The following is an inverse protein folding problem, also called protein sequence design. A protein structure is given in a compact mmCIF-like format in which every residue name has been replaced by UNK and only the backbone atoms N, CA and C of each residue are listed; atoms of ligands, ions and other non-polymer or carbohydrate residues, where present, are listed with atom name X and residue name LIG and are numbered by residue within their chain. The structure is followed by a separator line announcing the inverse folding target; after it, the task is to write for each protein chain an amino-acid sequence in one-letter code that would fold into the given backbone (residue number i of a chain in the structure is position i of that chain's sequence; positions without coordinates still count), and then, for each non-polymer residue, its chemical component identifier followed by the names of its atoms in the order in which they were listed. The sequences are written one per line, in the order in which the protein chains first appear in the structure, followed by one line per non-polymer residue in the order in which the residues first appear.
data_IF_728421320601
#
_entry.id   IF_728421320601
#
_cell.length_a   1.000
_cell.length_b   1.000
_cell.length_c   1.000
_cell.angle_alpha   90.00
_cell.angle_beta   90.00
_cell.angle_gamma   90.00
#
_symmetry.space_group_name_H-M   'P 1'
#
loop_
_entity.id
_entity.type
_entity.pdbx_description
1 polymer ?
#
# COMPACT_ATOMS: atom_id res chain seq x y z
N UNK A 1 -36.45 7.62 19.25
CA UNK A 1 -35.85 6.46 18.71
C UNK A 1 -36.21 6.49 16.94
N UNK A 2 -35.94 6.80 15.59
CA UNK A 2 -36.19 6.93 14.72
C UNK A 2 -36.14 5.25 14.04
N UNK A 3 -37.19 4.91 13.40
CA UNK A 3 -37.24 3.54 13.16
C UNK A 3 -36.33 2.77 12.03
N UNK A 4 -35.90 2.44 11.82
CA UNK A 4 -34.86 1.61 11.26
C UNK A 4 -35.25 1.23 9.82
N UNK A 5 -34.45 1.87 8.56
CA UNK A 5 -35.02 1.79 7.41
C UNK A 5 -34.57 0.08 6.91
N UNK A 6 -35.17 -1.01 7.34
CA UNK A 6 -34.29 -2.33 7.19
C UNK A 6 -34.48 -2.64 5.25
N UNK A 7 -34.90 -1.84 4.70
CA UNK A 7 -34.92 -2.12 3.31
C UNK A 7 -33.34 -1.38 2.68
N UNK A 8 -32.87 0.00 3.36
CA UNK A 8 -32.06 0.71 2.94
C UNK A 8 -30.48 -0.29 3.68
N UNK A 9 -31.13 -0.71 5.10
CA UNK A 9 -30.18 -1.40 5.96
C UNK A 9 -29.46 -2.46 5.08
N UNK A 10 -30.78 -2.99 4.05
CA UNK A 10 -30.24 -4.57 3.43
C UNK A 10 -29.15 -4.44 2.24
N UNK A 11 -30.15 -3.29 1.38
CA UNK A 11 -29.23 -3.01 0.34
C UNK A 11 -27.63 -2.57 0.34
N UNK A 12 -27.62 -1.91 1.92
CA UNK A 12 -25.77 -1.35 2.40
C UNK A 12 -25.23 -2.40 2.63
N UNK A 13 -25.89 -3.73 3.03
CA UNK A 13 -25.32 -4.87 3.64
C UNK A 13 -24.90 -5.55 2.45
N UNK A 14 -26.01 -5.70 1.30
CA UNK A 14 -25.43 -6.50 0.25
C UNK A 14 -24.30 -6.14 -0.52
N UNK A 15 -24.11 -4.73 -0.84
CA UNK A 15 -23.32 -4.03 -1.55
C UNK A 15 -21.90 -4.03 -0.46
N UNK A 16 -22.12 -3.67 0.77
CA UNK A 16 -20.26 -3.96 1.69
C UNK A 16 -20.25 -5.44 1.22
N UNK A 17 -21.09 -6.37 0.82
CA UNK A 17 -20.54 -7.91 1.05
C UNK A 17 -20.14 -8.27 -0.45
N UNK A 18 -20.98 -7.84 -1.22
CA UNK A 18 -20.58 -7.60 -2.76
C UNK A 18 -18.83 -6.92 -3.20
N UNK A 19 -19.00 -5.71 -2.05
CA UNK A 19 -17.46 -5.01 -2.62
C UNK A 19 -16.44 -5.82 -1.53
N UNK A 20 -16.77 -6.04 -0.70
CA UNK A 20 -15.46 -6.88 0.13
C UNK A 20 -15.36 -8.02 0.44
N UNK A 21 -16.31 -9.24 -0.15
CA UNK A 21 -16.23 -10.54 -0.23
C UNK A 21 -16.61 -10.78 -1.82
N UNK A 22 -16.44 -10.55 -2.46
CA UNK A 22 -16.10 -10.75 -4.18
C UNK A 22 -14.68 -9.69 -4.99
N UNK A 23 -13.99 -10.99 -5.63
CA UNK A 23 -13.15 -10.19 -6.03
C UNK A 23 -13.66 -9.62 -7.59
N UNK A 24 -14.36 -9.47 -8.21
CA UNK A 24 -14.57 -8.90 -9.54
C UNK A 24 -14.75 -7.88 -9.29
N UNK A 25 -15.17 -6.78 -8.08
CA UNK A 25 -15.20 -5.40 -8.41
C UNK A 25 -13.99 -4.83 -7.09
N UNK A 26 -14.13 -5.86 -5.66
CA UNK A 26 -13.27 -5.63 -4.80
C UNK A 26 -13.23 -4.32 -4.10
N UNK A 27 -12.37 -3.35 -3.88
CA UNK A 27 -12.31 -2.29 -3.26
C UNK A 27 -12.22 -1.08 -4.48
N UNK A 28 -12.68 -1.39 -6.01
CA UNK A 28 -13.19 -0.51 -7.07
C UNK A 28 -14.48 -0.35 -7.40
N UNK A 29 -14.92 -0.95 -6.84
CA UNK A 29 -16.64 -1.03 -6.43
C UNK A 29 -17.41 0.07 -6.52
N UNK A 30 -19.07 0.34 -6.84
CA UNK A 30 -19.29 1.91 -6.75
C UNK A 30 -19.17 2.68 -5.23
N UNK A 31 -19.61 1.76 -3.86
CA UNK A 31 -19.87 1.91 -2.74
C UNK A 31 -18.31 2.49 -2.66
N UNK A 32 -17.53 1.67 -2.36
CA UNK A 32 -16.03 2.53 -2.26
C UNK A 32 -15.47 3.52 -3.28
N UNK A 33 -15.30 3.84 -4.20
CA UNK A 33 -15.13 4.70 -4.94
C UNK A 33 -16.09 5.95 -4.69
N UNK A 34 -17.64 5.69 -4.01
CA UNK A 34 -18.12 6.83 -3.00
C UNK A 34 -17.87 7.54 -2.03
N UNK A 35 -16.76 7.08 -1.42
CA UNK A 35 -15.87 7.59 -0.15
C UNK A 35 -14.50 7.41 0.17
N UNK A 36 -13.76 6.80 -0.94
CA UNK A 36 -12.34 6.66 -1.00
C UNK A 36 -11.88 6.55 -2.47
N UNK A 37 -10.87 6.56 -2.83
CA UNK A 37 -10.24 5.53 -4.08
C UNK A 37 -9.27 4.62 -3.56
N UNK A 38 -9.39 3.62 -4.45
CA UNK A 38 -8.41 2.63 -4.55
C UNK A 38 -8.34 2.24 -5.84
N UNK A 39 -7.06 1.77 -6.09
CA UNK A 39 -6.85 1.16 -7.46
C UNK A 39 -7.05 -0.31 -6.81
N UNK A 40 -7.14 -1.13 -6.35
CA UNK A 40 -7.40 -2.63 -5.64
C UNK A 40 -8.27 -3.53 -5.63
N UNK A 41 -8.18 -4.56 -7.09
CA UNK A 41 -9.22 -5.11 -7.36
C UNK A 41 -9.69 -6.27 -6.40
N UNK A 42 -9.29 -6.34 -5.29
CA UNK A 42 -9.71 -7.33 -4.36
C UNK A 42 -8.95 -6.53 -2.84
N UNK A 43 -9.83 -6.61 -1.54
CA UNK A 43 -9.86 -6.60 -0.27
C UNK A 43 -8.55 -6.79 0.46
N UNK A 44 -7.76 -6.70 0.74
CA UNK A 44 -6.55 -7.36 1.85
C UNK A 44 -7.07 -6.50 3.25
N UNK A 45 -7.70 -7.99 4.09
CA UNK A 45 -8.02 -7.57 5.35
C UNK A 45 -6.40 -7.52 6.21
N UNK A 46 -5.30 -7.97 5.62
CA UNK A 46 -4.52 -8.13 6.39
C UNK A 46 -3.78 -6.83 6.72
N UNK A 47 -3.51 -6.42 8.02
CA UNK A 47 -3.50 -5.25 8.78
C UNK A 47 -2.26 -4.39 8.17
N UNK A 48 -0.94 -5.48 8.05
CA UNK A 48 -0.07 -4.17 7.10
C UNK A 48 0.95 -4.58 8.38
N UNK A 49 2.09 -3.92 8.19
CA UNK A 49 3.25 -3.90 8.98
C UNK A 49 3.10 -2.22 9.31
N UNK A 50 3.71 -1.98 10.77
CA UNK A 50 3.66 -0.82 11.72
C UNK A 50 4.72 -0.79 11.80
N UNK A 51 5.45 -0.23 10.30
CA UNK A 51 7.10 0.28 10.19
C UNK A 51 7.67 1.79 11.29
N UNK A 52 7.03 2.42 11.64
CA UNK A 52 6.75 3.63 12.59
C UNK A 52 6.11 4.35 12.96
N UNK A 53 5.90 5.32 13.84
CA UNK A 53 4.35 6.07 14.20
C UNK A 53 4.87 7.93 13.34
N UNK A 54 3.36 8.05 12.17
CA UNK A 54 3.28 9.24 12.60
C UNK A 54 3.42 10.06 13.45
N UNK A 55 3.74 11.50 12.95
CA UNK A 55 4.02 12.59 14.30
C UNK A 55 2.50 12.92 14.35
N UNK A 56 1.17 12.43 13.40
CA UNK A 56 0.04 12.76 13.62
C UNK A 56 -0.47 11.08 12.88
N UNK A 57 -1.05 10.02 14.06
CA UNK A 57 -1.50 9.07 14.23
C UNK A 57 -3.03 9.33 13.33
N UNK A 58 -3.72 10.46 13.38
CA UNK A 58 -5.39 10.68 12.61
C UNK A 58 -4.79 10.88 11.19
N UNK A 59 -3.48 10.98 10.61
CA UNK A 59 -3.59 11.09 9.27
C UNK A 59 -4.01 10.08 8.65
N UNK A 60 -4.65 9.97 7.37
CA UNK A 60 -5.41 8.90 6.80
C UNK A 60 -3.85 8.58 5.56
N UNK A 61 -2.99 8.99 5.56
CA UNK A 61 -2.36 8.79 4.21
C UNK A 61 -1.32 7.51 4.46
N UNK A 62 -0.53 7.56 5.93
CA UNK A 62 -0.23 6.29 6.52
C UNK A 62 -1.30 4.71 6.56
N UNK A 63 -2.29 4.80 6.06
CA UNK A 63 -3.36 3.82 6.21
C UNK A 63 -3.63 3.19 5.33
N UNK A 64 -3.80 2.01 4.79
CA UNK A 64 -4.23 1.08 3.72
C UNK A 64 -5.25 1.50 3.23
N UNK A 65 -5.68 1.78 1.78
CA UNK A 65 -6.77 1.90 1.23
C UNK A 65 -8.24 1.29 2.11
N UNK A 66 -7.75 0.21 2.60
CA UNK A 66 -9.33 -0.58 2.92
C UNK A 66 -9.60 0.03 4.55
N UNK A 67 -8.41 0.55 5.44
CA UNK A 67 -9.09 1.12 6.43
C UNK A 67 -9.19 2.79 6.06
N UNK A 68 -8.96 3.64 5.13
CA UNK A 68 -9.53 4.58 5.01
C UNK A 68 -10.72 4.37 4.36
N UNK A 69 -11.12 3.27 3.58
CA UNK A 69 -12.46 3.25 3.40
C UNK A 69 -13.70 3.26 4.58
N UNK A 70 -13.25 1.95 5.03
CA UNK A 70 -13.92 1.72 6.72
C UNK A 70 -13.76 3.49 7.57
N UNK A 71 -12.77 4.22 7.45
CA UNK A 71 -12.74 5.06 8.27
C UNK A 71 -14.13 6.25 7.67
N UNK A 72 -13.87 6.36 6.00
CA UNK A 72 -14.80 7.55 5.67
C UNK A 72 -16.17 6.83 5.37
N UNK A 73 -16.26 5.63 5.36
CA UNK A 73 -17.94 4.94 5.02
C UNK A 73 -18.50 4.81 6.84
N UNK A 74 -17.43 4.61 7.84
CA UNK A 74 -18.43 4.36 8.68
C UNK A 74 -18.96 6.52 9.13
N UNK A 75 -17.70 7.09 8.75
CA UNK A 75 -17.59 8.68 9.10
C UNK A 75 -19.04 9.21 8.68
N UNK A 76 -19.34 8.84 7.01
CA UNK A 76 -20.34 9.63 6.53
C UNK A 76 -21.94 9.04 6.57
N UNK A 77 -21.25 7.44 7.49
CA UNK A 77 -22.70 6.70 7.65
C UNK A 77 -23.14 7.51 9.43
N UNK A 78 -22.23 7.83 10.04
CA UNK A 78 -22.71 8.16 11.60
C UNK A 78 -22.69 9.60 11.01
N UNK A 79 -22.37 10.61 10.14
CA UNK A 79 -22.88 11.63 10.35
C UNK A 79 -24.27 12.01 9.81
N UNK A 80 -24.97 11.33 9.41
CA UNK A 80 -26.69 10.89 9.11
C UNK A 80 -27.15 12.05 8.11
N UNK A 81 -25.90 12.60 7.34
CA UNK A 81 -26.30 13.24 5.94
C UNK A 81 -26.26 11.85 4.68
N UNK A 82 -26.84 12.28 3.71
CA UNK A 82 -27.55 11.61 2.84
C UNK A 82 -25.78 11.91 1.54
N UNK A 83 -25.58 10.97 0.91
CA UNK A 83 -24.58 11.58 -0.50
C UNK A 83 -24.40 13.19 -0.63
N UNK A 84 -25.54 13.05 -1.14
CA UNK A 84 -26.09 14.59 -1.85
C UNK A 84 -25.60 15.82 -0.98
N UNK A 85 -26.02 15.74 0.32
CA UNK A 85 -25.98 16.66 1.50
C UNK A 85 -24.58 16.82 2.04
N UNK A 86 -23.82 15.95 1.53
CA UNK A 86 -22.26 15.60 2.17
C UNK A 86 -21.40 16.33 0.85
N UNK A 87 -21.93 16.22 -0.24
CA UNK A 87 -21.37 17.01 -1.51
C UNK A 87 -22.01 17.95 -1.49
N UNK A 88 -22.89 18.71 -1.23
CA UNK A 88 -23.12 20.02 -1.68
C UNK A 88 -23.31 21.13 -0.55
N UNK A 89 -23.66 20.61 1.06
CA UNK A 89 -23.30 21.55 1.91
C UNK A 89 -22.60 21.18 3.09
N UNK A 90 -21.72 20.04 2.59
CA UNK A 90 -20.45 19.66 3.88
C UNK A 90 -19.22 20.79 3.40
N UNK A 91 -18.67 21.61 4.14
CA UNK A 91 -17.43 22.26 4.32
C UNK A 91 -16.32 21.44 3.53
N UNK A 92 -15.41 22.04 2.91
CA UNK A 92 -13.87 21.12 2.07
C UNK A 92 -13.26 21.16 3.03
N UNK A 93 -12.40 19.96 3.05
CA UNK A 93 -11.40 19.87 3.97
C UNK A 93 -10.23 18.55 3.18
N UNK A 94 -8.99 18.96 3.68
CA UNK A 94 -7.85 18.16 3.38
C UNK A 94 -6.84 17.90 3.98
N UNK A 95 -6.69 16.55 4.11
CA UNK A 95 -5.38 15.87 4.66
C UNK A 95 -4.08 15.39 3.57
N UNK A 96 -3.29 15.48 3.65
CA UNK A 96 -2.16 15.93 4.77
C UNK A 96 -1.76 17.14 4.73
N UNK A 97 -2.06 18.55 3.75
CA UNK A 97 -1.78 19.60 4.04
C UNK A 97 -2.11 20.10 5.10
N UNK A 98 -3.32 19.87 5.71
CA UNK A 98 -4.57 20.81 6.88
C UNK A 98 -4.30 22.06 7.05
N UNK A 99 -4.52 23.17 5.69
CA UNK A 99 -5.22 24.05 5.41
C UNK A 99 -6.21 24.14 5.54
N UNK A 100 -6.98 23.03 5.53
CA UNK A 100 -8.57 23.08 5.39
C UNK A 100 -8.86 21.53 6.35
N UNK A 101 -9.09 22.47 7.71
CA UNK A 101 -9.77 21.40 9.02
C UNK A 101 -11.65 21.75 8.98
N UNK A 102 -11.70 20.98 9.47
CA UNK A 102 -13.23 20.97 9.69
C UNK A 102 -13.41 21.92 11.15
N UNK A 103 -13.88 22.86 10.88
CA UNK A 103 -14.17 23.75 12.46
C UNK A 103 -14.99 23.20 13.86
N UNK A 104 -15.76 22.15 12.94
CA UNK A 104 -16.82 21.73 14.16
C UNK A 104 -15.87 20.30 15.17
N UNK A 105 -15.87 20.89 16.77
CA UNK A 105 -15.43 19.69 17.78
C UNK A 105 -15.69 18.11 17.17
N UNK A 106 -15.49 17.26 16.88
CA UNK A 106 -15.70 16.16 16.37
C UNK A 106 -16.19 15.83 15.30
N UNK A 107 -15.93 17.14 14.03
CA UNK A 107 -15.62 16.86 12.61
C UNK A 107 -14.39 16.07 12.26
N UNK A 108 -14.55 15.11 11.27
CA UNK A 108 -13.85 14.62 10.31
C UNK A 108 -14.00 14.48 9.31
N UNK A 109 -13.11 14.65 8.45
CA UNK A 109 -12.82 14.83 7.21
C UNK A 109 -12.55 13.62 6.60
N UNK A 110 -14.09 13.26 6.05
CA UNK A 110 -14.32 12.15 5.16
C UNK A 110 -14.04 12.08 3.42
N UNK A 111 -14.47 10.84 3.06
CA UNK A 111 -14.54 11.63 1.24
C UNK A 111 -12.90 11.70 0.75
N UNK A 112 -12.19 11.82 1.22
CA UNK A 112 -10.80 12.07 0.74
C UNK A 112 -10.16 11.82 -0.15
N UNK A 113 -10.12 11.78 -1.25
CA UNK A 113 -9.70 11.47 -2.83
C UNK A 113 -11.25 10.59 -2.98
N UNK A 114 -11.71 10.57 -2.97
CA UNK A 114 -13.11 9.73 -3.54
C UNK A 114 -13.19 10.08 -4.73
N UNK A 115 -13.59 9.40 -5.98
CA UNK A 115 -13.98 9.49 -7.24
C UNK A 115 -15.11 10.02 -7.42
N UNK A 116 -16.33 9.94 -6.61
CA UNK A 116 -17.45 10.35 -7.23
C UNK A 116 -17.73 11.66 -6.30
N UNK A 117 -17.27 12.96 -7.01
CA UNK A 117 -17.11 14.33 -6.64
C UNK A 117 -18.35 14.94 -6.17
N UNK A 118 -18.56 15.42 -5.08
CA UNK A 118 -19.31 16.81 -5.21
C UNK A 118 -18.60 17.69 -5.56
N UNK A 119 -19.59 18.60 -6.58
CA UNK A 119 -19.88 19.20 -6.91
C UNK A 119 -19.07 21.02 -5.97
N UNK A 120 -17.78 21.23 -5.89
CA UNK A 120 -17.06 22.50 -5.26
C UNK A 120 -17.15 23.50 -6.02
N UNK A 121 -16.92 24.86 -5.87
CA UNK A 121 -17.04 25.73 -6.87
C UNK A 121 -15.46 26.39 -7.76
N UNK A 122 -14.78 25.12 -7.94
CA UNK A 122 -14.09 25.87 -8.44
C UNK A 122 -13.06 23.88 -9.25
N UNK A 123 -12.86 23.71 -10.33
CA UNK A 123 -12.81 22.63 -10.83
C UNK A 123 -11.67 21.95 -11.07
N UNK A 124 -10.47 21.63 -9.59
CA UNK A 124 -9.63 20.84 -9.23
C UNK A 124 -9.97 21.03 -7.29
N UNK A 125 -10.26 19.97 -7.08
CA UNK A 125 -9.93 19.21 -6.07
C UNK A 125 -10.15 17.78 -5.53
N UNK A 126 -8.87 17.15 -4.82
CA UNK A 126 -9.36 15.86 -4.35
C UNK A 126 -9.58 15.98 -2.91
N UNK A 127 -10.46 16.90 -2.23
CA UNK A 127 -10.59 17.38 -0.88
C UNK A 127 -11.30 16.32 -0.54
N UNK A 128 -11.65 16.33 0.58
CA UNK A 128 -12.60 15.80 1.61
C UNK A 128 -13.32 16.33 2.02
N UNK A 129 -14.61 15.90 2.41
CA UNK A 129 -15.64 16.65 3.58
C UNK A 129 -16.04 16.51 4.85
N UNK A 130 -15.73 17.82 5.21
CA UNK A 130 -16.45 17.59 7.10
C UNK A 130 -17.96 16.76 7.20
N UNK A 131 -17.68 15.95 8.04
CA UNK A 131 -18.67 15.02 7.90
C UNK A 131 -18.90 15.41 10.15
N UNK A 132 -19.92 15.61 10.42
CA UNK A 132 -20.21 15.38 12.47
C UNK A 132 -20.06 13.80 12.74
N UNK A 133 -18.86 13.32 13.12
CA UNK A 133 -18.55 11.70 13.43
C UNK A 133 -17.82 11.70 14.34
N UNK A 134 -17.62 11.44 15.50
CA UNK A 134 -16.76 10.94 16.36
C UNK A 134 -16.14 9.43 16.18
N UNK A 135 -15.22 10.06 15.25
CA UNK A 135 -14.22 8.75 15.14
C UNK A 135 -12.66 9.21 15.23
N UNK A 136 -12.18 8.33 15.67
CA UNK A 136 -10.74 8.16 15.72
C UNK A 136 -9.67 7.31 15.63
N UNK A 137 -9.02 7.18 14.49
CA UNK A 137 -7.96 6.10 14.19
C UNK A 137 -6.74 6.06 15.61
N UNK A 138 -7.41 4.58 16.07
CA UNK A 138 -6.73 4.67 17.34
C UNK A 138 -5.80 3.30 17.03
N UNK A 139 -4.23 3.42 17.38
CA UNK A 139 -3.28 2.79 17.14
C UNK A 139 -3.55 1.55 18.00
N UNK A 140 -3.10 0.06 17.34
CA UNK A 140 -3.54 -1.31 18.05
C UNK A 140 -2.09 -1.95 17.62
N UNK A 141 -1.39 -1.90 18.59
CA UNK A 141 -0.32 -3.00 18.50
C UNK A 141 -0.09 -3.19 19.84
N UNK A 142 0.96 -4.93 19.84
CA UNK A 142 1.21 -5.26 21.24
C UNK A 142 1.35 -4.59 22.77
N UNK A 143 0.95 -4.67 23.51
CA UNK A 143 1.30 -3.67 24.97
C UNK A 143 2.90 -4.50 24.95
N UNK A 144 3.90 -5.29 24.83
CA UNK A 144 4.64 -5.77 25.23
C UNK A 144 5.66 -4.97 24.24
N UNK A 145 5.32 -3.75 23.05
CA UNK A 145 5.80 -3.67 22.56
C UNK A 145 5.91 -1.62 22.71
N UNK A 146 7.29 -1.19 23.01
CA UNK A 146 7.56 0.15 22.95
C UNK A 146 8.14 0.89 21.83
N UNK A 147 7.57 1.77 21.34
CA UNK A 147 8.49 3.08 20.66
C UNK A 147 9.10 3.94 21.03
N UNK A 148 10.03 3.76 20.43
CA UNK A 148 11.29 5.07 20.83
C UNK A 148 10.70 6.31 19.39
N UNK A 149 10.14 6.73 19.82
CA UNK A 149 9.97 8.44 18.97
C UNK A 149 10.85 9.30 18.13
N UNK A 150 12.63 9.02 18.88
CA UNK A 150 13.39 9.43 18.27
C UNK A 150 14.18 8.70 17.74
N UNK A 151 14.39 7.84 17.78
CA UNK A 151 15.41 6.18 16.75
C UNK A 151 14.23 5.77 15.79
N UNK A 152 12.75 6.07 15.68
CA UNK A 152 11.49 5.45 15.51
C UNK A 152 11.37 3.86 15.27
N UNK A 153 12.34 3.39 16.50
CA UNK A 153 12.48 1.79 16.13
C UNK A 153 11.47 1.06 17.36
N UNK A 154 11.38 -0.06 17.59
CA UNK A 154 10.46 -0.69 18.30
C UNK A 154 11.15 -2.12 19.66
N UNK A 155 11.15 -1.50 20.32
CA UNK A 155 11.52 -2.43 21.66
C UNK A 155 10.73 -3.38 22.19
N UNK A 156 11.13 -4.04 22.91
CA UNK A 156 10.27 -5.36 23.84
C UNK A 156 10.13 -4.61 25.14
N UNK A 157 9.33 -4.66 25.72
CA UNK A 157 8.85 -4.26 27.09
C UNK A 157 8.96 -5.69 28.14
N UNK A 158 9.88 -5.73 28.72
CA UNK A 158 10.23 -7.34 29.47
C UNK A 158 9.37 -7.23 30.75
N UNK A 159 8.59 -6.05 30.94
CA UNK A 159 8.16 -5.93 32.52
C UNK A 159 6.13 -5.73 32.05
N UNK A 160 6.05 -6.22 30.93
CA UNK A 160 4.14 -6.35 30.04
C UNK A 160 4.01 -7.75 31.13
N UNK A 161 4.10 -8.19 31.75
CA UNK A 161 3.85 -9.82 32.24
C UNK A 161 2.20 -9.80 32.46
N UNK A 162 1.83 -8.83 32.50
CA UNK A 162 0.46 -8.92 32.98
C UNK A 162 -0.87 -8.94 31.75
N UNK A 163 -0.25 -9.03 30.72
CA UNK A 163 -0.79 -8.87 29.11
C UNK A 163 -1.15 -9.88 28.71
N UNK A 164 -2.56 -10.70 28.26
CA UNK A 164 -2.19 -11.62 27.71
C UNK A 164 -2.36 -10.99 26.16
N UNK A 165 -1.09 -10.40 25.50
CA UNK A 165 -0.96 -10.16 23.97
C UNK A 165 0.17 -10.90 23.37
N UNK A 166 0.07 -11.01 22.40
CA UNK A 166 0.99 -11.91 21.42
C UNK A 166 1.85 -10.83 20.76
N UNK A 167 3.24 -10.96 20.28
CA UNK A 167 4.02 -10.35 19.61
C UNK A 167 4.23 -10.66 18.33
N UNK A 168 3.45 -10.45 17.23
CA UNK A 168 3.85 -10.55 16.02
C UNK A 168 4.74 -9.16 15.11
N UNK A 169 5.75 -9.69 14.22
CA UNK A 169 6.86 -9.08 13.68
C UNK A 169 7.02 -9.72 12.39
N UNK A 170 6.63 -8.88 11.28
CA UNK A 170 7.23 -9.13 9.46
C UNK A 170 8.44 -9.33 9.50
N UNK A 171 9.24 -10.25 8.57
CA UNK A 171 10.16 -9.88 8.00
C UNK A 171 9.86 -8.75 7.04
N UNK A 172 11.14 -8.09 7.10
CA UNK A 172 11.56 -6.37 6.21
C UNK A 172 11.93 -7.14 4.68
N UNK A 173 10.98 -6.99 3.33
CA UNK A 173 11.63 -7.66 2.15
C UNK A 173 11.84 -6.53 1.28
N UNK A 174 12.67 -6.41 0.66
CA UNK A 174 12.80 -5.48 -0.50
C UNK A 174 11.87 -4.89 -1.34
N UNK A 175 11.67 -4.03 -1.96
CA UNK A 175 10.18 -3.66 -2.81
C UNK A 175 10.69 -4.97 -3.81
N UNK A 176 9.71 -5.48 -4.17
CA UNK A 176 9.35 -6.67 -5.50
C UNK A 176 9.63 -7.62 -5.07
N UNK A 177 9.85 -8.11 -3.77
CA UNK A 177 10.54 -9.54 -3.02
C UNK A 177 9.56 -9.54 -1.96
N UNK A 178 8.89 -10.91 -2.11
CA UNK A 178 9.27 -11.92 -3.29
C UNK A 178 8.45 -11.96 -4.49
N UNK A 179 9.17 -12.08 -5.46
CA UNK A 179 9.03 -12.37 -6.85
C UNK A 179 9.09 -13.81 -7.27
N UNK A 180 8.18 -14.42 -8.43
CA UNK A 180 8.28 -15.77 -8.81
C UNK A 180 8.39 -15.39 -10.60
N UNK A 181 9.38 -15.95 -10.94
CA UNK A 181 9.86 -16.32 -12.71
C UNK A 181 9.74 -17.74 -13.04
N UNK A 182 8.90 -18.04 -13.95
CA UNK A 182 8.77 -18.68 -15.09
C UNK A 182 10.12 -18.91 -15.84
N UNK A 183 11.02 -19.58 -15.74
CA UNK A 183 12.06 -19.55 -16.83
C UNK A 183 12.20 -21.23 -17.61
N UNK A 184 12.39 -21.27 -18.77
CA UNK A 184 12.63 -22.50 -19.69
C UNK A 184 14.17 -22.80 -19.49
N UNK A 185 14.38 -23.97 -18.62
CA UNK A 185 16.05 -23.80 -18.18
C UNK A 185 16.70 -24.49 -19.55
N UNK A 186 17.61 -24.61 -19.93
CA UNK A 186 18.84 -25.47 -21.24
C UNK A 186 19.39 -26.97 -19.91
N UNK A 187 19.15 -27.94 -20.52
CA UNK A 187 19.92 -28.78 -19.84
C UNK A 187 21.61 -28.83 -19.32
N UNK A 188 22.03 -29.20 -18.28
CA UNK A 188 23.23 -28.66 -17.73
C UNK A 188 24.44 -29.26 -18.75
N UNK A 189 23.98 -30.44 -19.48
CA UNK A 189 25.16 -31.26 -20.24
C UNK A 189 25.33 -29.99 -21.49
N UNK A 190 24.40 -29.56 -22.05
CA UNK A 190 24.54 -28.10 -22.63
C UNK A 190 24.85 -27.10 -22.55
N UNK A 191 24.80 -26.93 -21.19
CA UNK A 191 25.97 -25.97 -20.39
C UNK A 191 27.31 -26.29 -20.51
N UNK A 192 27.63 -27.37 -20.49
CA UNK A 192 28.81 -27.62 -19.95
C UNK A 192 29.78 -27.85 -21.22
N UNK A 193 28.81 -28.33 -22.31
CA UNK A 193 29.55 -28.32 -23.83
C UNK A 193 29.87 -27.02 -24.18
N UNK A 194 29.05 -25.71 -23.83
CA UNK A 194 28.99 -24.59 -24.48
C UNK A 194 30.35 -23.92 -23.63
N UNK A 195 30.21 -24.25 -22.40
CA UNK A 195 31.89 -24.16 -21.33
C UNK A 195 33.26 -24.39 -22.12
N UNK A 196 32.92 -25.66 -22.04
CA UNK A 196 34.63 -26.45 -22.77
C UNK A 196 34.87 -25.91 -23.94
N UNK A 197 33.65 -25.90 -24.87
CA UNK A 197 34.07 -25.49 -25.94
C UNK A 197 34.56 -24.20 -26.13
N UNK A 198 34.28 -23.15 -25.46
CA UNK A 198 34.86 -21.82 -25.37
C UNK A 198 36.01 -21.70 -24.81
N UNK A 199 36.14 -22.60 -24.08
CA UNK A 199 37.81 -22.71 -23.47
C UNK A 199 39.00 -23.24 -24.40
N UNK A 200 38.21 -24.10 -25.24
CA UNK A 200 39.02 -24.56 -26.07
C UNK A 200 39.09 -23.84 -27.49
N UNK A 201 38.30 -22.98 -27.88
CA UNK A 201 38.67 -21.78 -28.94
C UNK A 201 39.35 -20.52 -28.09
N UNK A 202 39.20 -20.07 -26.81
CA UNK A 202 40.37 -18.94 -26.38
C UNK A 202 41.50 -19.87 -26.22
N UNK A 203 41.50 -21.00 -25.41
CA UNK A 203 43.22 -21.57 -25.19
C UNK A 203 43.84 -21.56 -27.29
N UNK A 204 43.09 -21.63 -28.27
CA UNK A 204 43.44 -21.79 -29.71
C UNK A 204 43.85 -20.37 -30.48
N UNK A 205 42.88 -19.38 -29.84
CA UNK A 205 43.39 -17.99 -30.47
C UNK A 205 44.92 -17.71 -29.26
N UNK A 206 44.82 -18.13 -28.23
CA UNK A 206 46.09 -17.77 -27.51
C UNK A 206 47.23 -18.27 -27.90
N UNK A 207 47.13 -19.44 -28.05
CA UNK A 207 48.56 -20.03 -29.23
C UNK A 207 48.37 -19.36 -30.32
N UNK A 208 47.31 -19.15 -30.77
CA UNK A 208 47.54 -18.60 -32.80
C UNK A 208 48.51 -17.03 -32.56
N UNK A 209 47.76 -16.17 -31.75
CA UNK A 209 48.56 -14.67 -31.30
C UNK A 209 49.95 -15.09 -31.46
N UNK A 210 50.31 -15.66 -30.05
CA UNK A 210 51.71 -16.37 -29.91
C UNK A 210 51.98 -16.65 -30.97
N UNK A 211 52.17 -17.66 -31.76
CA UNK A 211 53.14 -17.79 -32.63
C UNK A 211 53.06 -17.07 -33.95
N UNK A 212 51.75 -15.79 -34.18
CA UNK A 212 52.14 -15.32 -34.91
C UNK A 212 52.46 -13.95 -34.56
N UNK A 213 53.20 -13.44 -33.32
CA UNK A 213 54.17 -12.61 -32.55
C UNK A 213 55.54 -13.51 -33.02
N UNK A 214 55.60 -14.73 -32.58
CA UNK A 214 56.81 -15.13 -32.68
C UNK A 214 57.49 -15.12 -34.19
N UNK A 215 56.29 -15.21 -35.50
CA UNK A 215 56.60 -15.34 -36.50
C UNK A 215 57.29 -13.62 -37.28
N UNK A 216 56.35 -12.76 -36.93
CA UNK A 216 56.94 -11.74 -36.94
C UNK A 216 57.65 -10.58 -36.40
N UNK A 217 58.27 -11.16 -34.64
CA UNK A 217 59.58 -10.98 -34.41
C UNK A 217 60.83 -11.64 -35.21
N UNK A 218 60.53 -13.08 -35.67
CA UNK A 218 61.58 -13.64 -36.63
C UNK A 218 61.44 -13.02 -37.71
N UNK A 219 60.67 -12.23 -38.59
CA UNK A 219 60.72 -11.98 -39.69
C UNK A 219 61.44 -10.47 -39.38
N UNK A 220 60.72 -9.41 -38.50
CA UNK A 220 61.70 -7.98 -38.29
C UNK A 220 63.22 -8.47 -37.70
N UNK A 221 63.70 -9.67 -37.10
CA UNK A 221 65.36 -9.63 -37.04
C UNK A 221 66.07 -10.23 -38.38
N UNK A 222 65.25 -10.32 -39.19
CA UNK A 222 66.06 -10.56 -40.65
C UNK A 222 66.26 -9.41 -41.31
N UNK A 223 65.69 -8.48 -41.03
CA UNK A 223 65.53 -6.89 -41.84
C UNK A 223 66.90 -6.11 -40.67
#
# INVERSE_FOLDING_TARGET
HAPVDTESLNATVYDLTGCLLTSSEGMQCDLVQQVADSYLGSVSLYPGVLFGLSKDLQNPNDKTDFVRFLWSFLATRAGGLSEQEISDQAATCDFPSGKLKCAGEGDVCARWRSKTKGKGDSGSSKNGRCVSAQMQYVPAWSQHLLHDPKTNAWRINGTASTVADDIWTESNWNYGTPSAMIRVTETHAYGVVLFLSGLILTGACFWGVKRARQHIEKQMKQW
#
